data_IF_682355669596
#
_entry.id   IF_682355669596
#
_cell.length_a   1.000
_cell.length_b   1.000
_cell.length_c   1.000
_cell.angle_alpha   90.00
_cell.angle_beta   90.00
_cell.angle_gamma   90.00
#
_symmetry.space_group_name_H-M   'P 1'
#
loop_
_entity.id
_entity.type
_entity.pdbx_description
1 polymer ?
#
# COMPACT_ATOMS: atom_id res chain seq x y z
N UNK A 1 -17.69 14.75 -8.58
CA UNK A 1 -16.76 16.22 -7.99
C UNK A 1 -15.12 15.27 -8.29
N UNK A 2 -14.42 16.42 -8.53
CA UNK A 2 -12.94 15.97 -8.65
C UNK A 2 -12.19 16.72 -7.82
N UNK A 3 -11.63 16.35 -6.79
CA UNK A 3 -10.50 16.81 -6.04
C UNK A 3 -9.01 16.90 -6.56
N UNK A 4 -8.01 18.45 -7.11
CA UNK A 4 -7.21 18.02 -7.73
C UNK A 4 -6.52 19.02 -6.67
N UNK A 5 -5.11 18.80 -6.13
CA UNK A 5 -3.94 19.30 -4.73
C UNK A 5 -3.02 18.92 -5.03
N UNK A 6 -2.21 19.72 -4.90
CA UNK A 6 -0.73 19.06 -4.23
C UNK A 6 -0.47 18.72 -3.04
N UNK A 7 0.01 17.95 -2.44
CA UNK A 7 1.05 17.66 -1.24
C UNK A 7 2.30 17.83 -1.31
N UNK A 8 2.79 18.67 -0.21
CA UNK A 8 3.99 19.18 0.41
C UNK A 8 4.02 18.24 1.50
N UNK A 9 5.57 16.95 1.28
CA UNK A 9 6.09 16.18 2.77
C UNK A 9 6.56 16.95 3.18
N UNK A 10 6.47 16.86 4.35
CA UNK A 10 6.77 17.97 5.76
C UNK A 10 8.42 16.78 6.19
N UNK A 11 8.04 15.73 6.22
CA UNK A 11 9.10 14.26 6.45
C UNK A 11 9.29 13.76 5.38
N UNK A 12 10.47 12.52 5.06
CA UNK A 12 10.73 11.98 4.25
C UNK A 12 9.68 11.04 3.98
N UNK A 13 8.93 10.41 2.93
CA UNK A 13 8.07 9.43 2.60
C UNK A 13 8.42 8.02 2.48
N UNK A 14 8.20 6.84 2.47
CA UNK A 14 8.65 5.66 2.38
C UNK A 14 7.61 4.53 2.19
N UNK A 15 7.34 4.72 0.78
CA UNK A 15 6.42 4.10 0.16
C UNK A 15 6.99 2.64 -0.66
N UNK A 16 7.02 1.62 -0.36
CA UNK A 16 8.28 0.73 -0.62
C UNK A 16 7.61 -0.50 -1.78
N UNK A 17 9.17 -1.09 -2.90
CA UNK A 17 8.19 -1.63 -3.29
C UNK A 17 7.88 -3.49 -2.68
N UNK A 18 7.26 -4.62 -3.19
CA UNK A 18 7.12 -5.69 -2.83
C UNK A 18 8.51 -6.26 -3.44
N UNK A 19 9.48 -6.62 -2.62
CA UNK A 19 10.60 -7.68 -2.77
C UNK A 19 10.07 -8.79 -3.61
N UNK A 20 10.80 -9.43 -4.64
CA UNK A 20 10.48 -10.46 -5.44
C UNK A 20 10.51 -11.70 -4.55
N UNK A 21 10.19 -12.91 -3.90
CA UNK A 21 10.71 -13.78 -3.07
C UNK A 21 11.75 -15.04 -3.73
N UNK A 22 11.92 -14.48 -5.23
CA UNK A 22 13.20 -15.28 -5.60
C UNK A 22 14.61 -13.81 -5.38
N UNK A 23 14.41 -13.16 -4.95
CA UNK A 23 15.63 -12.14 -4.30
C UNK A 23 15.28 -12.16 -3.33
N UNK A 24 15.03 -13.13 -2.28
CA UNK A 24 15.75 -12.88 -0.98
C UNK A 24 17.06 -12.92 -1.00
N UNK A 25 17.34 -11.99 -1.66
CA UNK A 25 18.85 -11.53 -1.01
C UNK A 25 18.70 -10.60 0.29
N UNK A 26 19.72 -11.40 1.54
CA UNK A 26 19.44 -10.38 2.47
C UNK A 26 20.27 -9.17 2.10
N UNK A 27 20.07 -8.41 1.79
CA UNK A 27 20.32 -7.17 1.34
C UNK A 27 19.42 -5.93 2.14
N UNK A 28 19.83 -5.03 2.92
CA UNK A 28 19.20 -4.33 3.63
C UNK A 28 18.53 -3.03 2.82
N UNK A 29 18.15 -3.27 1.38
CA UNK A 29 18.05 -2.55 0.56
C UNK A 29 16.20 -2.17 0.34
N UNK A 30 15.91 -1.24 0.91
CA UNK A 30 14.67 -0.27 0.60
C UNK A 30 14.31 0.02 -0.44
N UNK A 31 14.02 -0.89 -1.65
CA UNK A 31 13.42 0.07 -2.64
C UNK A 31 12.62 1.01 -3.07
N UNK A 32 12.63 2.35 -3.58
CA UNK A 32 10.76 2.99 -3.00
C UNK A 32 9.99 2.64 -4.37
N UNK A 33 8.88 2.22 -4.39
CA UNK A 33 8.27 1.77 -5.08
C UNK A 33 8.15 3.53 -6.50
N UNK A 34 8.55 2.87 -7.69
CA UNK A 34 8.12 3.86 -9.09
C UNK A 34 7.20 3.17 -10.39
N UNK A 35 7.00 4.20 -11.23
CA UNK A 35 6.04 4.35 -11.96
C UNK A 35 7.50 4.63 -13.28
N UNK A 36 6.95 3.93 -14.18
CA UNK A 36 7.39 4.60 -15.48
C UNK A 36 6.75 5.87 -16.22
N UNK A 37 7.40 6.53 -16.87
CA UNK A 37 7.11 7.82 -17.64
C UNK A 37 8.04 7.83 -18.77
N UNK A 38 7.30 8.43 -19.32
CA UNK A 38 8.40 8.95 -21.20
C UNK A 38 8.23 10.24 -20.98
N UNK A 39 9.69 10.49 -21.06
CA UNK A 39 10.15 12.13 -21.57
C UNK A 39 11.30 11.98 -22.46
N UNK A 40 11.00 12.67 -23.71
CA UNK A 40 11.33 13.13 -25.06
C UNK A 40 11.83 11.43 -25.66
N UNK A 41 10.73 10.28 -25.42
CA UNK A 41 11.33 9.10 -25.94
C UNK A 41 11.87 8.11 -25.36
N UNK A 42 12.38 9.04 -23.76
CA UNK A 42 13.22 7.64 -22.70
C UNK A 42 12.31 7.77 -21.65
N UNK A 43 12.67 6.57 -20.89
CA UNK A 43 11.65 6.01 -20.13
C UNK A 43 12.43 6.08 -18.43
N UNK A 44 11.87 6.83 -17.97
CA UNK A 44 12.04 7.00 -16.40
C UNK A 44 11.74 6.55 -15.21
N UNK A 45 11.63 6.38 -14.31
CA UNK A 45 11.45 5.63 -13.04
C UNK A 45 11.34 6.80 -11.79
N UNK A 46 9.83 7.25 -11.82
CA UNK A 46 9.26 8.31 -10.92
C UNK A 46 8.87 7.51 -9.60
N UNK A 47 9.18 8.22 -8.30
CA UNK A 47 8.89 8.01 -7.22
C UNK A 47 7.92 8.01 -6.84
N UNK A 48 6.60 7.13 -6.55
CA UNK A 48 5.10 7.27 -6.18
C UNK A 48 4.46 6.71 -4.56
N UNK A 49 3.50 7.21 -4.53
CA UNK A 49 2.67 6.84 -3.71
C UNK A 49 1.29 5.77 -4.36
N UNK A 50 1.30 4.80 -3.94
CA UNK A 50 -0.18 4.43 -5.03
C UNK A 50 -1.08 4.75 -3.97
N UNK A 51 -2.49 4.98 -4.56
CA UNK A 51 -3.42 5.28 -4.73
C UNK A 51 -4.31 4.26 -3.54
N UNK A 52 -3.90 2.82 -3.79
CA UNK A 52 -4.30 2.06 -2.46
C UNK A 52 -3.71 2.28 -1.22
N UNK A 53 -2.19 2.73 -1.29
CA UNK A 53 -1.94 3.11 0.12
C UNK A 53 -2.62 4.56 0.69
N UNK A 54 -2.50 5.71 0.06
CA UNK A 54 -3.26 6.81 0.05
C UNK A 54 -4.77 6.19 0.64
N UNK A 55 -5.43 5.52 0.09
CA UNK A 55 -6.87 5.05 0.53
C UNK A 55 -6.56 4.28 1.65
N UNK A 56 -5.97 3.58 2.19
CA UNK A 56 -5.64 2.58 3.18
C UNK A 56 -5.33 3.88 4.26
N UNK A 57 -4.44 5.05 4.42
CA UNK A 57 -4.19 5.42 5.54
C UNK A 57 -5.42 6.45 5.62
N UNK A 58 -5.92 7.04 4.58
CA UNK A 58 -7.46 7.75 4.81
C UNK A 58 -8.54 6.79 5.81
N UNK A 59 -8.34 5.82 5.22
CA UNK A 59 -9.40 4.55 5.64
C UNK A 59 -8.98 4.31 7.41
N UNK A 60 -7.91 4.03 8.27
CA UNK A 60 -7.78 3.99 9.12
C UNK A 60 -8.42 4.79 10.14
N UNK A 61 -8.00 5.95 10.53
CA UNK A 61 -8.75 6.86 11.22
C UNK A 61 -10.33 7.23 10.93
N UNK A 62 -10.92 6.40 10.12
CA UNK A 62 -12.55 6.37 9.85
C UNK A 62 -12.92 5.40 10.64
N UNK A 63 -11.62 4.32 10.55
CA UNK A 63 -12.29 2.89 10.86
C UNK A 63 -12.00 3.20 12.32
N UNK A 64 -11.04 3.98 12.89
CA UNK A 64 -11.07 3.85 14.35
C UNK A 64 -12.08 4.90 14.81
N UNK A 65 -12.38 5.80 14.32
CA UNK A 65 -13.43 7.00 15.19
C UNK A 65 -15.16 6.13 14.76
N UNK A 66 -15.35 5.38 13.96
CA UNK A 66 -16.23 4.34 13.41
C UNK A 66 -16.55 3.52 14.81
N UNK A 67 -15.14 2.72 15.01
CA UNK A 67 -15.50 1.75 15.77
C UNK A 67 -15.52 2.31 17.09
N UNK A 68 -14.86 2.79 17.78
CA UNK A 68 -15.25 3.98 18.78
C UNK A 68 -16.80 4.63 19.02
N UNK A 69 -16.83 4.92 18.08
CA UNK A 69 -18.42 5.45 18.04
C UNK A 69 -19.14 4.13 18.62
N UNK A 70 -19.31 3.21 18.18
CA UNK A 70 -19.86 2.15 18.15
C UNK A 70 -19.74 1.06 19.37
N UNK A 71 -18.71 1.42 20.06
CA UNK A 71 -18.34 0.64 20.97
C UNK A 71 -17.45 -0.86 21.05
N UNK A 72 -17.17 -0.56 19.36
CA UNK A 72 -16.06 -2.08 19.61
C UNK A 72 -14.71 -1.49 19.45
N UNK A 73 -13.76 -1.87 20.66
CA UNK A 73 -12.68 -2.24 21.08
C UNK A 73 -12.21 -3.05 19.82
N UNK A 74 -10.96 -2.26 18.61
CA UNK A 74 -10.32 -2.70 18.19
C UNK A 74 -9.54 -3.91 17.88
N UNK A 75 -8.77 -4.57 19.34
CA UNK A 75 -8.06 -5.22 19.68
C UNK A 75 -8.92 -6.68 19.37
N UNK A 76 -10.09 -7.16 20.24
CA UNK A 76 -11.01 -7.83 20.15
C UNK A 76 -11.56 -7.62 18.67
N UNK A 77 -12.02 -6.98 18.16
CA UNK A 77 -11.92 -6.72 16.34
C UNK A 77 -10.87 -8.10 15.74
N UNK A 78 -9.93 -7.48 15.64
CA UNK A 78 -8.80 -7.83 15.66
C UNK A 78 -8.66 -9.56 15.67
N UNK A 79 -8.88 -10.04 17.14
CA UNK A 79 -8.68 -11.27 17.72
C UNK A 79 -9.83 -12.11 17.16
N UNK A 80 -11.59 -11.57 16.84
CA UNK A 80 -12.46 -12.50 16.87
C UNK A 80 -12.60 -12.57 15.44
N UNK A 81 -12.15 -11.63 14.71
CA UNK A 81 -12.42 -11.09 13.76
C UNK A 81 -11.66 -10.68 12.44
N UNK A 82 -10.35 -11.44 12.49
CA UNK A 82 -9.36 -11.48 11.65
C UNK A 82 -9.80 -10.58 9.90
N UNK A 83 -10.56 -10.91 9.64
CA UNK A 83 -11.36 -10.74 7.92
C UNK A 83 -12.12 -9.46 7.69
N UNK A 84 -12.69 -8.86 8.96
CA UNK A 84 -13.69 -8.15 8.60
C UNK A 84 -12.29 -7.03 9.62
N UNK A 85 -11.64 -7.22 10.18
CA UNK A 85 -10.50 -6.30 10.28
C UNK A 85 -9.62 -5.54 9.13
N UNK A 86 -9.08 -6.77 8.34
CA UNK A 86 -8.28 -6.47 7.21
C UNK A 86 -8.83 -5.90 5.99
N UNK A 87 -10.74 -6.09 6.41
CA UNK A 87 -11.64 -5.64 5.34
C UNK A 87 -10.92 -3.91 5.64
N UNK A 88 -11.54 -3.80 6.85
CA UNK A 88 -12.24 -2.39 7.47
C UNK A 88 -10.87 -1.45 7.17
N UNK A 89 -9.80 -2.25 7.67
CA UNK A 89 -8.70 -1.44 7.72
C UNK A 89 -7.94 -1.40 5.94
N UNK A 90 -7.23 -2.52 5.49
CA UNK A 90 -6.78 -2.25 4.20
C UNK A 90 -7.73 -2.80 3.21
N UNK A 91 -8.32 -2.90 3.33
CA UNK A 91 -9.76 -3.01 1.91
C UNK A 91 -10.34 -4.30 1.37
N UNK A 92 -9.03 -5.53 2.14
CA UNK A 92 -9.34 -7.12 2.25
C UNK A 92 -8.46 -7.29 0.79
N UNK A 93 -8.88 -8.14 0.96
CA UNK A 93 -7.86 -9.36 -0.24
C UNK A 93 -8.83 -10.44 -0.96
N UNK A 94 -9.26 -10.53 -2.19
CA UNK A 94 -9.54 -11.96 -3.11
C UNK A 94 -8.82 -13.13 -2.60
N UNK A 95 -9.41 -14.24 -1.88
CA UNK A 95 -8.60 -15.55 -1.97
C UNK A 95 -8.53 -15.54 -3.51
N UNK A 96 -7.29 -16.20 -3.32
CA UNK A 96 -6.77 -17.07 -4.94
C UNK A 96 -6.76 -18.15 -4.77
N UNK A 97 -7.09 -19.12 -4.07
CA UNK A 97 -7.38 -20.53 -4.23
C UNK A 97 -9.00 -21.01 -4.16
N UNK A 98 -9.29 -22.07 -5.30
CA UNK A 98 -10.63 -22.47 -5.16
C UNK A 98 -10.85 -23.55 -4.45
N UNK A 99 -9.64 -24.23 -3.57
CA UNK A 99 -9.69 -25.51 -3.05
C UNK A 99 -9.55 -24.97 -1.31
N UNK A 100 -9.72 -24.26 -1.00
CA UNK A 100 -9.22 -24.00 0.83
C UNK A 100 -10.45 -23.15 1.09
N UNK A 101 -11.30 -22.63 -0.08
CA UNK A 101 -12.98 -21.97 0.48
C UNK A 101 -13.84 -22.88 1.13
N UNK A 102 -14.05 -23.94 1.45
CA UNK A 102 -15.08 -24.25 1.67
C UNK A 102 -14.72 -24.29 3.65
N UNK A 103 -13.66 -23.70 4.30
CA UNK A 103 -13.42 -23.93 5.67
C UNK A 103 -13.73 -22.81 6.34
N UNK A 104 -12.53 -21.41 5.11
CA UNK A 104 -13.42 -20.27 5.27
C UNK A 104 -14.14 -19.91 5.02
N UNK A 105 -15.24 -20.04 3.75
CA UNK A 105 -16.50 -19.65 3.82
C UNK A 105 -17.09 -20.23 5.02
N UNK A 106 -17.12 -21.44 5.63
CA UNK A 106 -18.10 -21.53 6.84
C UNK A 106 -17.65 -20.51 7.64
N UNK A 107 -16.32 -20.47 8.26
CA UNK A 107 -16.03 -19.05 9.31
C UNK A 107 -16.71 -18.03 9.11
N UNK A 108 -16.82 -17.62 7.50
CA UNK A 108 -17.46 -16.36 7.24
C UNK A 108 -18.79 -16.33 7.04
N UNK A 109 -19.55 -17.81 7.28
CA UNK A 109 -20.85 -17.72 7.51
C UNK A 109 -21.79 -17.02 8.92
N UNK A 110 -20.58 -17.13 9.90
CA UNK A 110 -20.94 -16.86 11.21
C UNK A 110 -21.44 -15.57 11.22
N UNK A 111 -20.44 -14.70 10.89
CA UNK A 111 -20.50 -13.12 10.17
C UNK A 111 -21.58 -12.94 9.66
N UNK A 112 -21.73 -13.68 8.51
CA UNK A 112 -22.81 -13.01 7.54
C UNK A 112 -23.72 -13.43 8.28
N UNK A 113 -24.34 -14.23 9.08
CA UNK A 113 -25.60 -14.85 9.79
C UNK A 113 -25.71 -14.11 11.08
N UNK A 114 -25.06 -13.35 11.41
CA UNK A 114 -25.14 -12.92 12.73
C UNK A 114 -25.20 -11.16 12.29
N UNK A 115 -24.73 -10.36 10.84
CA UNK A 115 -25.12 -9.28 10.33
C UNK A 115 -26.41 -9.85 9.07
N UNK A 116 -26.79 -10.43 8.47
CA UNK A 116 -28.05 -11.05 7.70
C UNK A 116 -29.36 -10.63 9.02
N UNK A 117 -28.98 -11.21 10.50
CA UNK A 117 -30.01 -11.01 11.23
C UNK A 117 -30.46 -9.42 11.30
N UNK A 118 -29.47 -8.28 11.45
CA UNK A 118 -29.56 -6.51 11.40
C UNK A 118 -29.91 -5.88 10.25
N UNK A 119 -29.86 -6.65 9.07
CA UNK A 119 -29.58 -6.21 7.60
C UNK A 119 -30.60 -7.25 6.67
N UNK A 120 -31.69 -6.70 6.11
CA UNK A 120 -32.13 -7.55 4.98
C UNK A 120 -30.90 -8.10 3.79
N UNK A 121 -30.14 -7.46 3.35
CA UNK A 121 -29.32 -8.06 2.74
C UNK A 121 -27.42 -7.61 3.46
N UNK A 122 -26.64 -8.24 2.98
CA UNK A 122 -25.32 -8.00 3.03
C UNK A 122 -24.93 -6.83 2.23
N UNK A 123 -24.64 -6.32 0.89
CA UNK A 123 -24.96 -5.12 0.24
C UNK A 123 -25.49 -4.00 1.15
N UNK A 124 -26.65 -4.16 1.96
CA UNK A 124 -27.35 -2.74 2.83
C UNK A 124 -26.79 -2.76 3.96
N UNK A 125 -26.13 -4.06 4.76
CA UNK A 125 -25.53 -3.89 5.84
C UNK A 125 -23.53 -3.16 5.47
N UNK A 126 -23.45 -3.91 3.95
CA UNK A 126 -21.58 -3.32 3.96
C UNK A 126 -22.31 -1.55 3.04
N UNK A 127 -23.32 -1.32 2.56
CA UNK A 127 -23.48 0.36 2.33
C UNK A 127 -23.47 0.88 3.64
N UNK A 128 -24.12 0.61 4.61
CA UNK A 128 -23.76 1.17 5.82
C UNK A 128 -22.83 1.70 6.72
N UNK A 129 -21.77 0.78 6.45
CA UNK A 129 -20.16 0.96 6.63
C UNK A 129 -19.91 2.12 6.37
N UNK A 130 -19.63 3.14 7.00
CA UNK A 130 -18.73 4.32 6.08
C UNK A 130 -17.22 4.12 5.38
N UNK A 131 -16.46 3.16 5.80
CA UNK A 131 -14.96 2.80 5.09
C UNK A 131 -15.20 2.19 3.88
N UNK A 132 -16.47 1.39 4.00
CA UNK A 132 -16.76 0.37 2.68
C UNK A 132 -17.82 1.47 1.09
N UNK A 133 -18.53 2.24 2.07
CA UNK A 133 -19.34 3.32 0.97
C UNK A 133 -18.55 4.16 0.55
N UNK A 134 -17.59 4.79 1.15
CA UNK A 134 -16.36 5.59 0.40
C UNK A 134 -15.38 5.06 -0.13
N UNK A 135 -14.52 4.31 0.41
CA UNK A 135 -13.80 3.79 -0.03
C UNK A 135 -13.36 2.51 -1.08
N UNK A 136 -14.75 1.99 -1.15
CA UNK A 136 -14.66 0.28 -1.20
C UNK A 136 -14.21 -0.87 -0.36
N UNK A 137 -14.28 -2.08 -1.26
CA UNK A 137 -12.85 -2.85 -0.32
C UNK A 137 -13.48 -4.24 -0.73
N UNK A 138 -12.72 -5.23 -0.06
CA UNK A 138 -12.84 -7.02 -0.73
C UNK A 138 -13.45 -7.17 0.64
N UNK A 139 -15.02 -7.57 0.77
CA UNK A 139 -15.51 -8.45 2.42
C UNK A 139 -15.84 -9.70 1.53
N UNK A 140 -15.80 -10.96 2.11
CA UNK A 140 -16.22 -12.36 1.65
C UNK A 140 -16.21 -12.63 0.05
N UNK A 141 -14.78 -12.69 -0.27
CA UNK A 141 -14.61 -12.72 -1.42
C UNK A 141 -15.39 -12.18 -2.36
N UNK A 142 -16.26 -10.71 -1.92
CA UNK A 142 -16.50 -10.04 -3.02
C UNK A 142 -15.97 -8.17 -3.14
N UNK A 143 -15.94 -8.03 -4.04
CA UNK A 143 -15.36 -6.39 -4.72
C UNK A 143 -16.77 -5.57 -4.58
N UNK A 144 -16.89 -4.54 -3.80
CA UNK A 144 -17.50 -3.73 -3.39
C UNK A 144 -17.06 -2.04 -3.68
N UNK A 145 -17.62 -1.44 -4.91
CA UNK A 145 -16.94 -0.38 -5.20
C UNK A 145 -17.23 0.69 -4.23
N UNK A 146 -16.66 1.70 -4.07
CA UNK A 146 -16.67 2.99 -3.14
C UNK A 146 -16.76 4.41 -4.31
N UNK A 147 -17.11 5.17 -3.52
CA UNK A 147 -17.89 6.57 -3.95
C UNK A 147 -16.17 7.23 -4.07
N UNK A 148 -15.23 6.92 -3.85
CA UNK A 148 -14.12 7.65 -3.45
C UNK A 148 -12.89 6.88 -4.28
N UNK A 149 -12.80 7.45 -5.64
CA UNK A 149 -11.66 7.53 -6.07
C UNK A 149 -10.53 7.85 -6.18
N UNK A 150 -8.97 7.37 -5.73
CA UNK A 150 -8.06 7.70 -5.58
C UNK A 150 -6.80 7.34 -6.24
N UNK A 151 -6.24 8.56 -7.31
CA UNK A 151 -5.18 8.45 -7.75
C UNK A 151 -3.89 7.96 -7.06
N UNK A 152 -3.01 8.10 -7.99
CA UNK A 152 -1.50 7.72 -7.30
C UNK A 152 -1.22 9.20 -6.97
N UNK A 153 -0.46 9.43 -5.60
CA UNK A 153 0.44 10.20 -5.95
C UNK A 153 1.94 10.43 -6.09
N UNK A 154 1.65 11.07 -6.92
CA UNK A 154 3.06 10.92 -8.08
C UNK A 154 4.24 12.40 -7.60
N UNK A 155 4.82 12.32 -7.22
CA UNK A 155 6.64 13.34 -6.97
C UNK A 155 6.68 13.86 -8.14
N UNK A 156 6.45 15.22 -7.94
CA UNK A 156 6.88 16.37 -9.15
C UNK A 156 8.11 16.29 -9.73
N UNK A 157 8.54 16.24 -10.69
CA UNK A 157 9.56 16.24 -11.48
C UNK A 157 9.78 16.51 -12.50
N UNK A 158 11.07 17.04 -12.72
CA UNK A 158 11.24 17.45 -14.60
C UNK A 158 10.22 16.77 -15.25
N UNK A 159 10.60 14.90 -15.21
CA UNK A 159 10.35 14.34 -16.33
C UNK A 159 9.14 14.33 -16.63
N UNK A 160 8.22 14.62 -15.11
CA UNK A 160 6.37 13.96 -15.44
C UNK A 160 6.17 15.36 -15.28
N UNK A 161 6.17 17.13 -15.11
CA UNK A 161 5.44 18.33 -14.71
C UNK A 161 4.37 18.34 -15.67
N UNK A 162 4.82 17.76 -17.14
CA UNK A 162 4.13 18.08 -18.07
C UNK A 162 2.70 17.33 -17.81
N UNK A 163 2.51 16.05 -17.40
CA UNK A 163 1.70 15.26 -16.78
C UNK A 163 0.68 15.97 -16.23
N UNK A 164 0.70 16.80 -15.35
CA UNK A 164 0.13 17.87 -14.47
C UNK A 164 0.18 19.01 -14.81
N UNK A 165 0.38 19.83 -16.12
CA UNK A 165 -0.03 21.07 -16.72
C UNK A 165 0.91 21.57 -15.89
N UNK A 166 2.72 21.42 -15.24
CA UNK A 166 3.43 22.29 -14.65
C UNK A 166 4.55 22.49 -15.72
N UNK A 167 5.10 23.30 -15.61
CA UNK A 167 6.39 24.04 -15.70
C UNK A 167 7.92 23.04 -15.23
N UNK A 168 8.63 22.16 -15.97
CA UNK A 168 9.42 21.46 -15.09
C UNK A 168 10.61 21.64 -15.10
N UNK A 169 10.65 23.46 -15.49
CA UNK A 169 12.21 24.00 -15.30
C UNK A 169 13.33 24.14 -13.99
N UNK A 170 12.36 24.42 -13.04
CA UNK A 170 12.56 24.82 -11.76
C UNK A 170 12.43 23.24 -10.98
N UNK A 171 12.31 22.26 -11.65
CA UNK A 171 11.51 20.79 -11.03
C UNK A 171 13.30 20.15 -10.89
N UNK A 172 12.81 19.14 -9.53
CA UNK A 172 13.96 18.30 -9.20
C UNK A 172 13.95 17.35 -10.63
N UNK A 173 15.28 16.74 -10.66
CA UNK A 173 15.38 15.19 -11.54
C UNK A 173 14.34 14.40 -10.98
N UNK A 174 13.90 13.57 -11.50
CA UNK A 174 13.39 12.17 -10.86
C UNK A 174 14.77 11.21 -10.35
N UNK A 175 16.06 11.64 -10.79
CA UNK A 175 17.13 10.92 -10.83
C UNK A 175 17.61 11.41 -9.07
N UNK A 176 17.30 12.58 -8.65
CA UNK A 176 17.97 13.42 -7.25
C UNK A 176 16.70 12.74 -5.72
N UNK A 177 15.49 12.48 -6.24
CA UNK A 177 14.56 12.02 -5.80
C UNK A 177 14.64 10.70 -5.42
N UNK A 178 15.40 9.89 -6.08
CA UNK A 178 15.64 8.46 -5.33
C UNK A 178 16.50 8.02 -4.37
N UNK A 179 15.97 6.58 -4.09
CA UNK A 179 16.72 5.82 -2.53
C UNK A 179 17.89 6.69 -1.70
N UNK A 180 17.53 7.04 -0.91
CA UNK A 180 18.55 7.19 0.29
C UNK A 180 19.56 5.99 0.54
N UNK A 181 20.68 5.73 -0.17
CA UNK A 181 21.53 4.74 -0.22
C UNK A 181 22.14 5.08 1.76
N UNK A 182 21.35 5.13 2.56
CA UNK A 182 22.65 4.31 3.77
C UNK A 182 22.59 3.12 4.04
N UNK A 183 24.11 3.75 3.85
CA UNK A 183 25.08 2.66 4.50
C UNK A 183 25.17 2.05 5.80
N UNK A 184 25.05 1.20 6.76
CA UNK A 184 25.16 0.90 7.76
C UNK A 184 26.79 0.02 8.00
N UNK A 185 27.16 1.05 9.24
CA UNK A 185 28.63 0.34 9.74
C UNK A 185 28.91 -0.85 8.95
N UNK A 186 27.96 -1.83 8.79
CA UNK A 186 28.13 -3.20 9.21
C UNK A 186 28.29 -3.43 7.24
N UNK A 187 27.78 -3.20 6.79
CA UNK A 187 28.10 -3.29 5.20
C UNK A 187 29.48 -2.70 4.43
N UNK A 188 29.94 -1.97 5.31
CA UNK A 188 31.83 -1.42 5.15
C UNK A 188 32.33 -2.64 5.10
N UNK A 189 32.51 -3.20 6.28
CA UNK A 189 33.40 -4.14 6.62
C UNK A 189 33.15 -5.47 6.19
N UNK A 190 32.16 -5.63 5.33
CA UNK A 190 32.25 -6.70 4.45
C UNK A 190 33.05 -6.46 2.81
N UNK A 191 33.15 -5.41 2.70
CA UNK A 191 33.82 -5.10 1.60
C UNK A 191 34.88 -4.88 1.73
N UNK A 192 36.06 -4.71 2.89
CA UNK A 192 37.20 -5.02 3.17
C UNK A 192 37.69 -6.30 3.62
N UNK A 193 36.84 -7.36 4.19
CA UNK A 193 37.39 -8.26 4.29
C UNK A 193 37.19 -9.49 2.55
N UNK A 194 36.22 -8.76 1.70
CA UNK A 194 36.10 -9.51 1.07
C UNK A 194 37.53 -9.21 -0.59
N UNK A 195 37.54 -7.84 0.07
CA UNK A 195 38.91 -7.26 -0.69
C UNK A 195 40.37 -8.04 -0.43
N UNK A 196 40.78 -8.29 0.43
CA UNK A 196 41.47 -9.28 1.76
C UNK A 196 41.73 -10.23 1.09
N UNK A 197 40.67 -11.09 0.61
CA UNK A 197 40.51 -13.04 0.27
C UNK A 197 41.37 -13.38 -1.22
N UNK A 198 41.37 -11.95 -1.99
CA UNK A 198 42.12 -12.17 -3.04
C UNK A 198 44.14 -11.96 -3.40
N UNK A 199 44.41 -12.14 -2.13
CA UNK A 199 45.83 -12.24 -2.43
C UNK A 199 46.46 -12.98 -1.67
N UNK A 200 46.68 -14.16 -1.50
CA UNK A 200 47.56 -15.30 -1.45
C UNK A 200 47.83 -16.30 -2.45
N UNK A 201 48.92 -15.87 -3.03
CA UNK A 201 49.74 -17.01 -4.14
C UNK A 201 50.15 -17.56 -2.99
N UNK A 202 49.86 -19.39 -2.97
CA UNK A 202 50.68 -20.09 -2.61
C UNK A 202 51.53 -20.77 -3.74
N UNK A 203 52.77 -20.68 -3.89
CA UNK A 203 53.58 -21.07 -4.96
C UNK A 203 53.53 -21.38 -6.35
#
# INVERSE_FOLDING_TARGET
MIFKGEFITLDPVAHTAPVPQSLEVKDNIVRLRKMKVNYYGEVYSVPYVSGNALRATLRRPLVDEFLDTVGIVKEELAETNRDLYYSLYGGGALDKKEGDASEKRKKNIVLTEQFASLFPTIDEFIAKLPTFSLFGGVLLNRIMEGRLNVGNLVSLTKQNANLYDRDGEDLPNCGDIVDLLGFTSHDAIRKLFSAKAQEVDFE
#
